data_IF_015854756180
#
_entry.id   IF_015854756180
#
_cell.length_a   1.000
_cell.length_b   1.000
_cell.length_c   1.000
_cell.angle_alpha   90.00
_cell.angle_beta   90.00
_cell.angle_gamma   90.00
#
_symmetry.space_group_name_H-M   'P 1'
#
loop_
_entity.id
_entity.type
_entity.pdbx_description
1 polymer ?
#
# COMPACT_ATOMS: atom_id res chain seq x y z
N UNK A 1 4.52 -19.26 -4.41
CA UNK A 1 3.91 -18.42 -4.67
C UNK A 1 4.15 -17.90 -6.11
N UNK A 2 3.00 -18.12 -6.81
CA UNK A 2 3.50 -17.79 -8.37
C UNK A 2 2.11 -17.32 -8.64
N UNK A 3 2.76 -16.08 -9.48
CA UNK A 3 1.55 -15.29 -10.51
C UNK A 3 1.50 -16.48 -11.79
N UNK A 4 0.62 -16.97 -12.17
CA UNK A 4 0.16 -17.69 -13.76
C UNK A 4 -0.04 -16.78 -14.57
N UNK A 5 0.42 -16.84 -15.98
CA UNK A 5 0.01 -16.42 -17.23
C UNK A 5 -0.48 -17.38 -18.11
N UNK A 6 -1.26 -17.16 -18.26
CA UNK A 6 -2.46 -18.20 -19.36
C UNK A 6 -2.99 -17.00 -20.23
N UNK A 7 -2.31 -17.03 -21.46
CA UNK A 7 -3.20 -16.05 -22.50
C UNK A 7 -2.84 -14.52 -22.28
N UNK A 8 -3.69 -14.15 -22.44
CA UNK A 8 -4.08 -12.65 -22.25
C UNK A 8 -4.15 -12.15 -20.75
N UNK A 9 -4.47 -13.14 -20.17
CA UNK A 9 -4.19 -12.73 -18.62
C UNK A 9 -3.38 -13.30 -17.49
N UNK A 10 -3.58 -12.95 -16.65
CA UNK A 10 -3.03 -13.34 -14.94
C UNK A 10 -3.66 -13.71 -13.99
N UNK A 11 -3.42 -14.51 -13.18
CA UNK A 11 -4.18 -15.18 -12.42
C UNK A 11 -3.07 -15.03 -10.90
N UNK A 12 -4.37 -14.96 -10.11
CA UNK A 12 -3.52 -15.30 -8.41
C UNK A 12 -3.64 -16.80 -8.29
N UNK A 13 -3.08 -17.26 -7.89
CA UNK A 13 -3.03 -19.04 -7.64
C UNK A 13 -2.07 -19.53 -6.35
N UNK A 14 -2.90 -20.29 -5.76
CA UNK A 14 -2.15 -20.99 -4.69
C UNK A 14 -0.83 -22.01 -4.75
N UNK A 15 -0.32 -22.20 -3.28
CA UNK A 15 0.52 -22.74 -3.60
C UNK A 15 0.31 -24.50 -4.34
N UNK A 16 -0.71 -25.27 -4.25
CA UNK A 16 -1.35 -26.17 -4.56
C UNK A 16 -1.42 -25.75 -5.99
N UNK A 17 -1.67 -24.74 -6.82
CA UNK A 17 -1.74 -24.08 -7.93
C UNK A 17 -3.47 -23.94 -8.22
N UNK A 18 -3.93 -23.75 -7.43
CA UNK A 18 -5.57 -23.80 -7.53
C UNK A 18 -5.77 -21.79 -7.59
N UNK A 19 -7.14 -21.66 -8.00
CA UNK A 19 -7.10 -20.34 -8.64
C UNK A 19 -7.93 -19.48 -7.21
N UNK A 20 -7.44 -18.34 -7.23
CA UNK A 20 -8.18 -17.67 -5.88
C UNK A 20 -9.02 -16.83 -6.43
N UNK A 21 -9.03 -16.67 -7.74
CA UNK A 21 -10.80 -16.10 -7.90
C UNK A 21 -10.64 -14.39 -8.36
N UNK A 22 -8.80 -14.30 -8.42
CA UNK A 22 -8.25 -13.03 -8.76
C UNK A 22 -7.89 -12.89 -10.16
N UNK A 23 -7.90 -11.93 -11.25
CA UNK A 23 -7.31 -12.39 -12.38
C UNK A 23 -7.02 -10.36 -13.38
N UNK A 24 -6.34 -10.24 -13.85
CA UNK A 24 -6.02 -9.14 -14.54
C UNK A 24 -6.04 -9.53 -16.49
N UNK A 25 -5.70 -8.38 -16.92
CA UNK A 25 -5.10 -8.29 -18.38
C UNK A 25 -3.72 -8.62 -18.19
N UNK A 26 -3.04 -9.49 -19.31
CA UNK A 26 -1.95 -9.41 -19.45
C UNK A 26 -1.50 -8.11 -20.37
N UNK A 27 -1.15 -7.43 -19.72
CA UNK A 27 -0.78 -5.99 -20.56
C UNK A 27 0.69 -5.29 -19.61
N UNK A 28 1.35 -4.29 -19.94
CA UNK A 28 2.31 -3.80 -18.83
C UNK A 28 2.27 -3.58 -17.60
N UNK A 29 0.50 -3.42 -17.05
CA UNK A 29 0.27 -3.73 -15.75
C UNK A 29 0.24 -4.77 -15.01
N UNK A 30 1.13 -6.18 -15.74
CA UNK A 30 1.66 -6.56 -15.21
C UNK A 30 3.12 -6.40 -13.62
N UNK A 31 3.76 -5.86 -13.87
CA UNK A 31 4.25 -5.32 -13.21
C UNK A 31 4.26 -4.94 -11.66
N UNK A 32 2.85 -4.64 -11.64
CA UNK A 32 2.27 -3.86 -9.93
C UNK A 32 1.69 -5.74 -9.41
N UNK A 33 1.40 -6.64 -9.63
CA UNK A 33 0.41 -7.42 -9.88
C UNK A 33 0.88 -8.60 -8.63
N UNK A 34 0.52 -8.03 -7.28
CA UNK A 34 1.41 -9.04 -6.34
C UNK A 34 0.28 -10.33 -5.59
N UNK A 35 -1.26 -9.96 -5.53
CA UNK A 35 -1.94 -11.29 -5.36
C UNK A 35 -2.01 -11.16 -3.50
N UNK A 36 -1.13 -9.82 -3.05
CA UNK A 36 -1.41 -10.35 -1.16
C UNK A 36 -2.79 -10.39 -0.58
N UNK A 37 -3.40 -9.40 -1.46
CA UNK A 37 -4.90 -9.22 -0.85
C UNK A 37 -5.80 -10.64 -0.46
N UNK A 38 -5.14 -11.39 -2.25
CA UNK A 38 -6.17 -12.62 -2.29
C UNK A 38 -5.35 -13.78 -1.35
N UNK A 39 -4.47 -14.11 -1.30
CA UNK A 39 -3.28 -14.55 -0.55
C UNK A 39 -4.28 -14.65 1.17
N UNK A 40 -4.28 -13.29 1.70
CA UNK A 40 -4.37 -13.12 3.04
C UNK A 40 -5.90 -13.52 2.98
N UNK A 41 -7.10 -13.29 2.02
CA UNK A 41 -8.25 -13.77 2.22
C UNK A 41 -8.16 -15.30 2.28
N UNK A 42 -7.55 -15.93 1.40
CA UNK A 42 -7.42 -17.59 1.80
C UNK A 42 -6.16 -17.83 2.85
N UNK A 43 -5.57 -17.51 3.88
CA UNK A 43 -5.31 -17.67 4.98
C UNK A 43 -6.14 -17.88 6.07
N UNK A 44 -6.73 -16.36 5.84
CA UNK A 44 -7.73 -16.04 6.50
C UNK A 44 -8.96 -17.15 6.67
N UNK A 45 -9.53 -17.40 5.40
CA UNK A 45 -10.38 -18.63 5.62
C UNK A 45 -9.92 -19.98 6.10
N UNK A 46 -8.80 -20.07 5.93
CA UNK A 46 -8.09 -21.86 5.98
C UNK A 46 -8.16 -21.47 7.67
N UNK A 47 -8.06 -20.36 8.32
CA UNK A 47 -7.94 -20.05 9.79
C UNK A 47 -9.62 -19.95 10.70
N UNK A 48 -10.53 -20.16 9.63
CA UNK A 48 -12.02 -19.91 10.36
C UNK A 48 -12.39 -18.58 10.35
N UNK A 49 -11.21 -17.17 9.58
CA UNK A 49 -11.41 -16.00 10.27
C UNK A 49 -12.15 -15.55 9.07
N UNK A 50 -12.66 -14.43 9.13
CA UNK A 50 -13.33 -13.24 8.31
C UNK A 50 -11.88 -12.06 8.02
N UNK A 51 -11.44 -12.09 6.38
CA UNK A 51 -10.95 -11.13 6.09
C UNK A 51 -11.32 -9.54 5.63
N UNK A 52 -11.19 -9.03 6.88
CA UNK A 52 -12.18 -7.12 6.60
C UNK A 52 -11.71 -6.30 5.80
N UNK A 53 -10.73 -6.85 5.26
CA UNK A 53 -9.30 -5.64 4.27
C UNK A 53 -10.29 -5.79 2.66
N UNK A 54 -10.55 -4.45 1.81
CA UNK A 54 -11.29 -4.72 0.68
C UNK A 54 -9.97 -4.99 -0.63
N UNK A 55 -9.98 -6.14 -1.23
CA UNK A 55 -9.39 -6.39 -2.09
C UNK A 55 -9.70 -5.89 -3.72
N UNK A 56 -8.71 -5.24 -4.81
CA UNK A 56 -8.82 -4.95 -6.36
C UNK A 56 -8.89 -6.50 -6.91
N UNK A 57 -9.92 -6.18 -8.05
CA UNK A 57 -9.85 -7.33 -8.75
C UNK A 57 -8.87 -8.25 -9.33
N UNK A 58 -7.82 -7.79 -9.33
CA UNK A 58 -6.18 -8.28 -9.19
C UNK A 58 -5.78 -9.22 -8.63
N UNK A 59 -6.51 -8.67 -7.47
CA UNK A 59 -5.80 -9.68 -5.97
C UNK A 59 -4.90 -8.61 -5.31
N UNK A 60 -4.94 -7.34 -5.55
CA UNK A 60 -3.82 -6.41 -4.46
C UNK A 60 -4.79 -6.06 -3.50
N UNK A 61 -4.27 -5.43 -2.45
CA UNK A 61 -5.21 -4.53 -1.55
C UNK A 61 -5.52 -3.34 -2.61
N UNK A 62 -7.04 -3.04 -2.29
CA UNK A 62 -7.40 -1.68 -2.59
C UNK A 62 -6.61 -0.59 -1.27
N UNK A 63 -5.84 0.23 -2.47
CA UNK A 63 -5.14 1.64 -1.05
C UNK A 63 -5.73 2.16 -0.51
N UNK A 64 -7.17 2.28 -0.73
CA UNK A 64 -7.91 3.20 0.47
C UNK A 64 -8.95 1.72 1.28
N UNK A 65 -8.66 1.97 2.43
CA UNK A 65 -9.77 0.85 3.22
C UNK A 65 -10.75 1.55 4.09
N UNK A 66 -11.73 1.25 4.18
CA UNK A 66 -13.20 1.36 5.28
C UNK A 66 -13.32 1.01 6.28
N UNK A 67 -13.24 1.22 6.95
CA UNK A 67 -13.90 0.50 8.88
C UNK A 67 -14.76 1.41 9.60
N UNK A 68 -15.66 0.98 9.85
CA UNK A 68 -16.74 1.52 10.50
C UNK A 68 -17.59 2.95 9.94
N UNK A 69 -16.73 4.14 10.14
CA UNK A 69 -17.08 5.33 9.89
C UNK A 69 -15.53 6.19 9.52
N UNK A 70 -14.73 5.35 9.06
CA UNK A 70 -13.62 5.64 8.51
C UNK A 70 -12.74 5.07 7.76
N UNK A 71 -12.15 6.25 6.63
CA UNK A 71 -11.04 5.86 5.59
C UNK A 71 -9.53 5.43 6.20
N UNK A 72 -8.77 4.83 5.75
CA UNK A 72 -7.64 4.75 6.20
C UNK A 72 -6.73 4.43 4.82
N UNK A 73 -5.60 4.92 4.54
CA UNK A 73 -4.51 3.99 3.46
C UNK A 73 -3.67 3.07 3.88
N UNK A 74 -3.53 1.89 3.41
CA UNK A 74 -2.39 1.03 3.05
C UNK A 74 -1.44 1.03 1.69
N UNK A 75 -0.51 0.21 2.34
CA UNK A 75 0.44 -0.05 1.29
C UNK A 75 0.21 -1.46 0.50
N UNK A 76 1.21 -1.54 -0.44
CA UNK A 76 0.74 -3.20 -1.16
C UNK A 76 0.85 -4.54 -0.70
N UNK A 77 1.14 -4.26 1.08
CA UNK A 77 1.31 -5.30 1.75
C UNK A 77 0.03 -5.26 2.38
N UNK A 78 -0.99 -4.56 2.84
CA UNK A 78 -1.94 -3.79 3.62
C UNK A 78 -1.67 -3.37 4.93
N UNK A 79 -0.48 -3.07 4.96
CA UNK A 79 0.11 -2.19 6.18
C UNK A 79 -1.15 -0.97 5.92
N UNK A 80 -1.40 -0.59 7.50
CA UNK A 80 -2.08 1.08 7.62
C UNK A 80 -0.86 1.95 7.46
N UNK A 81 -1.12 3.10 6.59
CA UNK A 81 -0.34 4.55 6.47
C UNK A 81 -0.88 6.17 6.18
N UNK A 82 -0.29 6.55 6.95
CA UNK A 82 -1.15 7.92 7.41
C UNK A 82 -1.97 7.66 8.44
N UNK A 83 -3.22 8.81 8.60
CA UNK A 83 -4.05 8.99 9.03
C UNK A 83 -5.20 8.69 9.19
N UNK A 84 -5.94 8.28 10.39
CA UNK A 84 -8.00 7.90 10.08
C UNK A 84 -8.35 9.44 9.30
N UNK A 85 -9.35 8.35 8.64
CA UNK A 85 -9.77 10.33 7.90
C UNK A 85 -11.66 9.76 7.92
N UNK A 86 -12.45 11.00 8.39
CA UNK A 86 -13.85 10.29 7.67
C UNK A 86 -13.96 10.71 5.98
N UNK A 87 -13.70 11.52 5.84
CA UNK A 87 -13.71 11.33 4.10
C UNK A 87 -12.90 10.76 3.31
N UNK A 88 -12.75 10.09 2.39
CA UNK A 88 -12.21 9.52 1.36
C UNK A 88 -10.93 9.97 0.84
N UNK A 89 -10.01 9.18 1.68
CA UNK A 89 -8.40 10.14 1.20
C UNK A 89 -7.86 9.60 -0.33
N UNK A 90 -7.20 10.66 -1.11
CA UNK A 90 -5.98 10.28 -2.16
C UNK A 90 -5.25 9.83 -1.63
N UNK A 91 -5.20 8.15 -1.64
CA UNK A 91 -3.55 7.39 -1.17
C UNK A 91 -2.30 7.38 -1.72
N UNK A 92 -2.57 7.49 -2.89
CA UNK A 92 -1.45 7.64 -4.16
C UNK A 92 -0.41 9.04 -2.99
N UNK A 93 -1.36 9.99 -2.88
CA UNK A 93 -0.50 10.93 -2.00
C UNK A 93 -0.02 10.85 -0.69
N UNK A 94 -0.76 10.07 0.16
CA UNK A 94 0.23 9.78 1.22
C UNK A 94 0.73 9.09 1.30
N UNK A 95 0.53 7.96 0.30
CA UNK A 95 1.90 6.68 0.16
C UNK A 95 2.86 7.69 -0.28
N UNK A 96 2.92 8.45 -1.17
CA UNK A 96 4.46 8.91 -1.06
C UNK A 96 4.73 10.24 -0.67
N UNK A 97 4.09 10.80 0.02
CA UNK A 97 4.34 11.76 1.44
C UNK A 97 5.13 10.58 2.51
N UNK A 98 4.78 9.67 2.78
CA UNK A 98 5.55 9.07 3.86
C UNK A 98 6.49 8.54 3.18
N UNK A 99 6.78 7.76 1.86
CA UNK A 99 8.36 7.75 1.10
C UNK A 99 8.46 8.76 1.31
N UNK A 100 8.60 10.25 1.36
CA UNK A 100 9.14 11.53 0.96
C UNK A 100 9.68 11.32 2.76
N UNK A 101 9.22 11.51 3.93
CA UNK A 101 9.53 11.35 5.23
C UNK A 101 10.41 10.44 5.55
N UNK A 102 10.20 9.08 4.81
CA UNK A 102 10.91 7.98 5.05
C UNK A 102 12.80 7.78 4.65
N UNK A 103 12.83 8.83 3.59
CA UNK A 103 14.17 8.93 2.96
C UNK A 103 14.18 10.41 3.01
N UNK A 104 13.71 11.17 3.61
CA UNK A 104 14.63 12.59 3.64
C UNK A 104 14.80 12.22 5.62
N UNK A 105 15.97 12.30 5.33
CA UNK A 105 16.61 11.83 7.09
C UNK A 105 16.00 12.87 7.68
N UNK A 106 15.44 12.71 9.43
CA UNK A 106 15.07 13.85 9.92
C UNK A 106 16.11 14.82 10.54
N UNK A 107 17.18 14.86 10.12
CA UNK A 107 18.28 16.01 9.83
C UNK A 107 18.32 17.37 9.66
N UNK A 108 16.98 17.13 8.31
CA UNK A 108 17.36 18.48 7.37
C UNK A 108 15.72 19.27 8.19
N UNK A 109 15.04 18.63 9.42
CA UNK A 109 13.87 19.72 10.14
C UNK A 109 14.72 20.65 11.15
N UNK A 110 15.85 20.50 11.59
CA UNK A 110 16.44 21.64 12.34
C UNK A 110 17.25 23.22 11.76
N UNK A 111 17.34 22.88 10.20
CA UNK A 111 18.22 23.92 9.89
C UNK A 111 17.30 25.66 9.44
N UNK A 112 15.87 25.44 10.04
CA UNK A 112 15.29 26.56 9.53
C UNK A 112 14.99 27.37 10.77
N UNK A 113 15.92 26.86 12.04
CA UNK A 113 15.22 27.58 13.11
C UNK A 113 16.63 28.72 13.96
N UNK A 114 17.41 28.68 12.62
CA UNK A 114 19.14 29.78 13.21
C UNK A 114 19.52 30.74 12.09
N UNK A 115 18.50 31.06 10.89
CA UNK A 115 18.74 32.48 10.48
C UNK A 115 17.88 33.81 11.04
N UNK A 116 18.55 33.90 12.61
CA UNK A 116 18.56 35.04 12.68
C UNK A 116 20.11 36.04 12.86
N UNK A 117 20.12 36.85 11.64
CA UNK A 117 21.22 37.64 11.31
C UNK A 117 21.66 38.02 12.51
N UNK A 118 22.25 38.58 13.32
CA UNK A 118 23.19 39.00 14.69
C UNK A 118 24.77 39.39 14.44
N UNK A 119 25.03 40.19 13.04
CA UNK A 119 26.35 40.69 12.93
C UNK A 119 27.09 41.03 14.55
N UNK A 120 28.45 40.06 14.81
CA UNK A 120 29.65 41.00 16.11
C UNK A 120 31.03 40.38 15.33
N UNK A 121 31.78 41.19 15.01
CA UNK A 121 32.70 41.25 14.56
C UNK A 121 33.89 40.26 15.12
N UNK A 122 35.07 40.23 14.25
CA UNK A 122 36.07 39.35 14.75
C UNK A 122 37.28 40.35 15.24
N UNK A 123 37.57 39.72 16.52
CA UNK A 123 38.81 40.49 17.09
C UNK A 123 39.55 39.38 17.34
#
# INVERSE_FOLDING_TARGET
MSLQVRLEKVFCVWRDGSHLGYQQAADSSLVNVTCNCAIDERIFAEAGLNHMMSCLGNGNYNPVQFSGTHYFCVDHNGFMVGELTEDRPDCPTVLNKIMYHSVVPQKYLLDELSVQVKQFTCF
#
